data_IF_300324676689
#
_entry.id   IF_300324676689
#
_cell.length_a   1.000
_cell.length_b   1.000
_cell.length_c   1.000
_cell.angle_alpha   90.00
_cell.angle_beta   90.00
_cell.angle_gamma   90.00
#
_symmetry.space_group_name_H-M   'P 1'
#
loop_
_entity.id
_entity.type
_entity.pdbx_description
1 polymer ?
#
# COMPACT_ATOMS: atom_id res chain seq x y z
N UNK A 1 63.88 17.92 -10.21
CA UNK A 1 63.12 18.66 -9.46
C UNK A 1 63.89 18.72 -7.89
N UNK A 2 64.19 20.53 -7.58
CA UNK A 2 65.22 20.29 -6.34
C UNK A 2 64.49 20.42 -5.48
N UNK A 3 63.36 21.02 -5.05
CA UNK A 3 62.57 21.41 -3.78
C UNK A 3 61.02 20.37 -3.72
N UNK A 4 61.29 19.50 -3.30
CA UNK A 4 59.64 18.96 -2.81
C UNK A 4 59.24 18.71 -1.59
N UNK A 5 58.02 19.27 -0.93
CA UNK A 5 57.44 19.46 0.15
C UNK A 5 56.36 18.49 0.67
N UNK A 6 56.34 17.63 1.61
CA UNK A 6 55.27 17.11 2.16
C UNK A 6 53.59 18.06 2.34
N UNK A 7 52.80 17.47 1.38
CA UNK A 7 51.71 18.81 1.57
C UNK A 7 50.44 17.64 1.66
N UNK A 8 49.56 18.20 2.57
CA UNK A 8 48.24 16.91 3.28
C UNK A 8 47.33 17.62 1.85
N UNK A 9 46.82 16.10 1.61
CA UNK A 9 45.86 16.29 0.50
C UNK A 9 44.48 17.08 1.03
N UNK A 10 44.30 17.06 2.03
CA UNK A 10 43.18 17.50 2.38
C UNK A 10 43.27 19.06 2.28
N UNK A 11 44.29 19.92 2.29
CA UNK A 11 44.44 21.01 2.32
C UNK A 11 44.89 21.79 0.75
N UNK A 12 44.86 20.78 -0.47
CA UNK A 12 44.86 20.80 -1.54
C UNK A 12 43.68 20.62 -2.49
N UNK A 13 42.55 19.92 -1.57
CA UNK A 13 41.19 19.70 -1.82
C UNK A 13 40.54 21.24 -1.26
N UNK A 14 40.88 21.48 -0.88
CA UNK A 14 40.19 23.19 0.20
C UNK A 14 40.93 24.05 -1.10
N UNK A 15 41.99 24.45 -1.36
CA UNK A 15 42.86 25.11 -2.24
C UNK A 15 41.86 25.54 -3.78
N UNK A 16 42.20 24.19 -4.34
CA UNK A 16 41.48 23.79 -5.44
C UNK A 16 40.50 22.60 -5.65
N UNK A 17 39.24 23.02 -4.96
CA UNK A 17 38.13 21.81 -5.04
C UNK A 17 38.11 22.17 -6.89
N UNK A 18 38.17 22.70 -7.82
CA UNK A 18 37.92 22.23 -9.14
C UNK A 18 39.18 21.17 -9.86
N UNK A 19 40.13 21.04 -8.91
CA UNK A 19 41.56 19.80 -9.54
C UNK A 19 41.28 18.95 -8.23
N UNK A 20 40.89 18.89 -7.24
CA UNK A 20 41.40 17.92 -6.71
C UNK A 20 39.88 17.58 -5.50
N UNK A 21 39.08 16.30 -5.70
CA UNK A 21 38.28 15.54 -4.66
C UNK A 21 38.57 14.96 -3.67
N UNK A 22 38.70 14.69 -2.67
CA UNK A 22 38.86 13.65 -1.59
C UNK A 22 37.58 12.42 -1.30
N UNK A 23 38.19 11.15 -1.79
CA UNK A 23 37.12 10.25 -1.67
C UNK A 23 36.83 9.90 0.13
N UNK A 24 35.81 10.49 0.55
CA UNK A 24 35.50 10.08 1.37
C UNK A 24 34.90 8.99 1.73
N UNK A 25 35.56 7.94 1.57
CA UNK A 25 35.03 6.16 1.27
C UNK A 25 35.47 5.35 2.09
N UNK A 26 35.52 5.07 3.00
CA UNK A 26 35.00 3.42 3.83
C UNK A 26 33.95 3.22 4.51
N UNK A 27 33.59 4.29 5.00
CA UNK A 27 31.76 4.15 5.90
C UNK A 27 30.86 4.19 5.12
N UNK A 28 30.63 4.55 3.77
CA UNK A 28 29.68 5.28 2.56
C UNK A 28 28.70 4.11 1.87
N UNK A 29 29.24 2.93 1.99
CA UNK A 29 28.65 1.74 1.60
C UNK A 29 27.27 1.30 2.58
N UNK A 30 28.48 0.81 3.82
CA UNK A 30 27.30 0.29 4.79
C UNK A 30 26.41 1.35 5.55
N UNK A 31 26.37 3.16 5.40
CA UNK A 31 25.78 3.51 5.59
C UNK A 31 24.55 4.19 4.72
N UNK A 32 24.96 4.08 3.33
CA UNK A 32 24.06 3.95 2.13
C UNK A 32 22.52 2.84 2.52
N UNK A 33 23.82 1.34 2.93
CA UNK A 33 22.90 0.64 2.93
C UNK A 33 21.45 0.51 4.17
N UNK A 34 22.19 1.01 5.02
CA UNK A 34 21.22 1.22 6.51
C UNK A 34 20.79 2.21 5.79
N UNK A 35 20.87 3.50 5.38
CA UNK A 35 19.53 4.59 4.98
C UNK A 35 18.59 4.20 3.79
N UNK A 36 19.06 3.06 3.01
CA UNK A 36 18.03 2.45 1.98
C UNK A 36 17.30 1.18 3.14
N UNK A 37 17.56 0.82 3.61
CA UNK A 37 16.56 -0.28 4.83
C UNK A 37 15.46 0.59 5.68
N UNK A 38 16.25 1.67 6.29
CA UNK A 38 15.52 2.56 6.92
C UNK A 38 14.30 2.94 6.22
N UNK A 39 14.64 3.80 5.34
CA UNK A 39 13.99 4.06 4.34
C UNK A 39 12.67 3.30 3.70
N UNK A 40 13.23 1.77 3.28
CA UNK A 40 12.35 0.97 3.34
C UNK A 40 11.31 0.63 4.16
N UNK A 41 11.95 0.29 5.27
CA UNK A 41 11.41 -0.23 6.46
C UNK A 41 10.17 1.13 6.91
N UNK A 42 10.19 2.13 6.66
CA UNK A 42 9.42 3.20 7.17
C UNK A 42 8.20 3.71 6.03
N UNK A 43 8.76 3.09 4.86
CA UNK A 43 7.43 2.99 3.44
C UNK A 43 6.70 1.87 3.64
N UNK A 44 7.56 1.00 4.04
CA UNK A 44 6.08 -0.20 4.60
C UNK A 44 5.49 -0.44 5.31
N UNK A 45 5.74 0.29 6.51
CA UNK A 45 4.66 0.84 7.70
C UNK A 45 3.45 2.10 6.99
N UNK A 46 4.33 3.04 6.24
CA UNK A 46 3.00 3.48 5.79
C UNK A 46 2.00 3.30 4.88
N UNK A 47 2.61 2.04 4.13
CA UNK A 47 1.30 1.15 3.29
C UNK A 47 0.97 0.50 3.93
N UNK A 48 1.10 -0.13 5.10
CA UNK A 48 0.26 -1.25 5.80
C UNK A 48 -0.49 -0.71 6.65
N UNK A 49 -0.12 0.62 7.21
CA UNK A 49 -1.29 1.71 7.67
C UNK A 49 -2.68 2.14 6.87
N UNK A 50 -2.38 2.67 6.03
CA UNK A 50 -2.93 3.09 4.85
C UNK A 50 -4.14 1.12 4.09
N UNK A 51 -3.35 0.45 3.96
CA UNK A 51 -4.28 -0.74 3.96
C UNK A 51 -5.06 -1.11 4.97
N UNK A 52 -4.52 -0.91 6.51
CA UNK A 52 -5.36 -1.22 7.58
C UNK A 52 -7.07 0.03 7.82
N UNK A 53 -6.49 1.40 7.38
CA UNK A 53 -7.49 2.40 7.40
C UNK A 53 -8.36 1.98 6.18
N UNK A 54 -8.00 1.50 4.88
CA UNK A 54 -9.14 1.57 4.07
C UNK A 54 -9.64 -0.27 4.41
N UNK A 55 -9.22 -1.27 4.57
CA UNK A 55 -10.18 -2.26 5.10
C UNK A 55 -11.02 -1.65 6.20
N UNK A 56 -10.64 -1.01 6.99
CA UNK A 56 -12.29 -0.07 8.15
C UNK A 56 -12.85 0.32 7.69
N UNK A 57 -12.59 1.43 6.80
CA UNK A 57 -13.58 1.82 5.82
C UNK A 57 -14.38 0.97 4.67
N UNK A 58 -13.87 0.10 4.62
CA UNK A 58 -15.09 -0.80 4.07
C UNK A 58 -15.65 -1.70 4.43
N UNK A 59 -14.74 -2.32 6.14
CA UNK A 59 -15.76 -3.07 6.32
C UNK A 59 -17.15 -2.31 7.26
N UNK A 60 -17.06 -1.07 7.39
CA UNK A 60 -17.90 0.17 8.48
C UNK A 60 -18.86 0.01 7.32
N UNK A 61 -19.04 0.62 5.60
CA UNK A 61 -19.29 0.95 4.56
C UNK A 61 -20.23 -0.76 4.04
N UNK A 62 -19.90 -1.93 4.35
CA UNK A 62 -20.50 -3.03 4.52
C UNK A 62 -21.43 -2.88 5.07
N UNK A 63 -20.98 -3.08 6.37
CA UNK A 63 -21.90 -3.36 7.47
C UNK A 63 -23.21 -2.09 7.63
N UNK A 64 -22.64 -0.56 6.91
CA UNK A 64 -23.88 -0.09 6.57
C UNK A 64 -24.85 0.17 5.77
N UNK A 65 -24.16 -0.78 4.93
CA UNK A 65 -24.96 -0.89 3.62
C UNK A 65 -26.16 -2.50 3.57
N UNK A 66 -25.71 -3.58 4.24
CA UNK A 66 -26.10 -4.42 5.14
C UNK A 66 -27.30 -4.22 6.28
N UNK A 67 -27.34 -3.30 6.99
CA UNK A 67 -28.52 -2.71 7.60
C UNK A 67 -29.79 -1.72 6.95
N UNK A 68 -28.83 -1.35 5.65
CA UNK A 68 -30.01 -0.31 4.69
C UNK A 68 -30.68 -1.86 4.38
N UNK A 69 -30.24 -2.55 3.37
CA UNK A 69 -30.72 -4.00 2.75
C UNK A 69 -31.66 -4.90 4.03
N UNK A 70 -31.38 -4.95 5.37
CA UNK A 70 -32.63 -5.46 5.97
C UNK A 70 -33.31 -4.53 6.23
N UNK A 71 -33.15 -3.40 6.36
CA UNK A 71 -34.30 -2.13 6.64
C UNK A 71 -35.53 -2.17 5.77
N UNK A 72 -34.64 -2.38 4.39
CA UNK A 72 -34.98 -2.20 3.24
C UNK A 72 -36.31 -3.37 3.03
N UNK A 73 -35.67 -4.96 3.02
CA UNK A 73 -36.38 -5.83 3.18
C UNK A 73 -37.88 -6.31 4.56
N UNK A 74 -37.61 -5.48 5.50
CA UNK A 74 -38.39 -5.45 6.84
C UNK A 74 -39.71 -5.02 6.09
N UNK A 75 -39.67 -3.77 5.63
CA UNK A 75 -40.30 -2.77 4.98
C UNK A 75 -41.40 -3.38 3.91
N UNK A 76 -40.84 -4.68 3.25
CA UNK A 76 -41.18 -5.11 2.06
C UNK A 76 -42.21 -6.12 2.52
N UNK A 77 -42.51 -6.34 4.03
CA UNK A 77 -43.53 -7.53 4.30
C UNK A 77 -44.50 -7.10 4.11
N UNK A 78 -45.15 -7.19 2.67
CA UNK A 78 -46.84 -7.09 2.38
C UNK A 78 -47.65 -7.68 3.22
N UNK A 79 -48.34 -6.98 3.81
CA UNK A 79 -49.82 -7.98 3.98
C UNK A 79 -50.43 -8.81 2.76
N UNK A 80 -50.90 -9.63 2.53
CA UNK A 80 -51.22 -10.54 1.67
C UNK A 80 -50.26 -11.09 0.52
N UNK A 81 -48.94 -11.37 1.12
CA UNK A 81 -48.37 -12.06 -0.09
C UNK A 81 -48.62 -13.54 -0.23
N UNK A 82 -49.92 -13.92 -1.02
CA UNK A 82 -49.80 -15.52 -1.23
C UNK A 82 -48.67 -15.96 -1.50
N UNK A 83 -47.77 -16.78 -1.20
CA UNK A 83 -46.68 -17.62 -1.62
C UNK A 83 -47.34 -18.40 -2.64
N UNK A 84 -47.82 -17.99 -3.52
CA UNK A 84 -48.08 -18.82 -5.07
C UNK A 84 -46.84 -19.59 -4.70
N UNK A 85 -47.19 -20.87 -4.48
CA UNK A 85 -46.69 -22.21 -5.21
C UNK A 85 -46.61 -21.94 -6.26
N UNK A 86 -44.64 -22.16 -6.93
CA UNK A 86 -44.66 -21.94 -8.51
C UNK A 86 -45.37 -22.94 -9.14
N UNK A 87 -46.51 -22.27 -10.11
CA UNK A 87 -48.02 -23.07 -10.42
C UNK A 87 -46.68 -22.62 -12.07
N UNK A 88 -45.63 -23.33 -12.50
CA UNK A 88 -45.35 -23.48 -13.57
C UNK A 88 -45.55 -25.04 -13.71
N UNK A 89 -46.66 -25.46 -14.17
CA UNK A 89 -47.49 -26.72 -14.42
C UNK A 89 -46.75 -26.95 -15.42
N UNK A 90 -45.55 -27.27 -15.70
CA UNK A 90 -45.35 -28.10 -16.92
C UNK A 90 -45.62 -28.94 -17.25
N UNK A 91 -46.76 -29.25 -18.26
CA UNK A 91 -47.37 -30.72 -18.77
C UNK A 91 -46.26 -31.73 -19.23
N UNK A 92 -46.11 -32.71 -18.61
CA UNK A 92 -45.36 -33.81 -19.02
C UNK A 92 -46.11 -34.24 -20.70
N UNK A 93 -45.32 -34.25 -21.22
CA UNK A 93 -45.79 -34.65 -22.44
C UNK A 93 -45.82 -36.00 -22.36
N UNK A 94 -47.21 -37.03 -22.59
CA UNK A 94 -47.13 -38.15 -22.61
C UNK A 94 -47.36 -38.52 -24.37
N UNK A 95 -46.60 -39.12 -24.72
CA UNK A 95 -46.64 -39.79 -26.19
C UNK A 95 -45.52 -39.32 -27.09
N UNK A 96 -44.82 -40.11 -28.07
CA UNK A 96 -44.68 -41.14 -28.51
C UNK A 96 -43.15 -41.95 -28.64
#
# INVERSE_FOLDING_TARGET
MQCATAVEPQWLAEMGPMFFSVKDSDTSMLDHKQKQKDVKSAMEEEKDNLRKEQVAMETVNQEREKQKRAKQQQQILMPGCIKYSSTYLRPKKLGL
#
